data_IF_467883957617
#
_entry.id   IF_467883957617
#
_cell.length_a   1.000
_cell.length_b   1.000
_cell.length_c   1.000
_cell.angle_alpha   90.00
_cell.angle_beta   90.00
_cell.angle_gamma   90.00
#
_symmetry.space_group_name_H-M   'P 1'
#
loop_
_entity.id
_entity.type
_entity.pdbx_description
1 polymer ?
2 polymer ?
3 water ?
#
# COMPACT_ATOMS: atom_id res chain seq x y z
N UNK A 1 -0.14 22.66 18.59
CA UNK A 1 -1.30 22.43 19.50
C UNK A 1 -2.17 21.29 18.98
N UNK A 2 -2.56 20.43 19.92
CA UNK A 2 -3.42 19.29 19.62
C UNK A 2 -4.82 19.70 19.20
N UNK A 3 -5.39 20.61 19.98
CA UNK A 3 -6.81 20.90 19.93
C UNK A 3 -7.16 21.60 18.61
N UNK A 4 -6.14 22.21 18.03
CA UNK A 4 -6.26 22.97 16.80
C UNK A 4 -6.20 22.01 15.63
N UNK A 5 -5.31 21.04 15.77
CA UNK A 5 -5.29 19.92 14.87
C UNK A 5 -6.63 19.17 14.86
N UNK A 6 -7.08 18.71 16.02
CA UNK A 6 -8.41 18.11 16.12
C UNK A 6 -9.48 18.94 15.39
N UNK A 7 -9.53 20.23 15.72
CA UNK A 7 -10.49 21.12 15.07
C UNK A 7 -10.39 21.03 13.55
N UNK A 8 -9.16 21.06 13.05
CA UNK A 8 -8.97 21.11 11.62
C UNK A 8 -9.46 19.82 10.98
N UNK A 9 -9.13 18.68 11.62
CA UNK A 9 -9.64 17.39 11.20
C UNK A 9 -11.17 17.32 11.30
N UNK A 10 -11.70 17.80 12.40
CA UNK A 10 -13.14 17.85 12.51
C UNK A 10 -13.75 18.33 11.20
N UNK A 11 -13.11 19.30 10.53
CA UNK A 11 -13.70 19.87 9.32
C UNK A 11 -13.69 18.92 8.12
N UNK A 12 -12.86 17.89 8.15
CA UNK A 12 -12.84 16.96 7.02
C UNK A 12 -13.59 15.64 7.24
N UNK A 13 -13.78 15.25 8.50
CA UNK A 13 -14.53 14.02 8.78
C UNK A 13 -16.04 14.25 8.64
N UNK A 14 -16.78 13.19 8.32
CA UNK A 14 -18.23 13.19 8.50
C UNK A 14 -18.56 13.38 10.00
N UNK A 15 -19.72 13.97 10.32
CA UNK A 15 -19.81 14.27 11.76
C UNK A 15 -20.42 13.11 12.49
N UNK A 16 -20.45 13.17 13.81
CA UNK A 16 -21.13 12.13 14.55
C UNK A 16 -20.25 10.99 15.02
N UNK A 17 -20.88 9.84 15.19
CA UNK A 17 -20.32 8.75 15.97
C UNK A 17 -20.85 7.50 15.34
N UNK A 18 -19.98 6.68 14.74
CA UNK A 18 -20.46 5.53 14.01
C UNK A 18 -20.65 4.33 14.95
N UNK A 19 -20.05 4.45 16.13
CA UNK A 19 -20.15 3.51 17.24
C UNK A 19 -21.60 3.27 17.53
N UNK A 20 -22.42 4.11 16.92
CA UNK A 20 -23.84 4.06 17.10
C UNK A 20 -24.48 3.18 16.05
N UNK A 21 -23.82 2.94 14.91
CA UNK A 21 -24.47 2.11 13.88
C UNK A 21 -23.77 0.79 13.56
N UNK A 22 -22.68 0.53 14.29
CA UNK A 22 -21.81 -0.62 14.10
C UNK A 22 -21.82 -1.48 15.31
N UNK A 23 -21.64 -2.79 15.11
CA UNK A 23 -21.30 -3.72 16.21
C UNK A 23 -20.59 -4.96 15.72
N UNK A 24 -20.27 -5.82 16.67
CA UNK A 24 -19.42 -7.01 16.51
C UNK A 24 -18.02 -6.63 16.08
N UNK A 25 -17.33 -5.86 16.91
CA UNK A 25 -15.97 -5.45 16.56
C UNK A 25 -15.02 -6.64 16.67
N UNK A 26 -14.15 -6.82 15.68
CA UNK A 26 -13.17 -7.88 15.71
C UNK A 26 -11.85 -7.30 15.35
N UNK A 27 -10.92 -7.26 16.28
CA UNK A 27 -9.64 -6.68 15.97
C UNK A 27 -8.90 -7.58 15.05
N UNK A 28 -8.15 -7.05 14.12
CA UNK A 28 -7.34 -7.90 13.28
C UNK A 28 -6.06 -7.33 12.74
N UNK A 29 -5.62 -6.17 13.20
CA UNK A 29 -4.50 -5.52 12.56
C UNK A 29 -3.65 -4.52 13.29
N UNK A 30 -2.55 -4.17 12.67
CA UNK A 30 -1.65 -3.10 13.15
C UNK A 30 -0.90 -2.48 11.95
N UNK A 31 -1.12 -1.19 11.72
CA UNK A 31 -0.52 -0.45 10.59
C UNK A 31 -0.90 1.01 10.77
N UNK A 32 -0.14 1.93 10.15
CA UNK A 32 -0.19 3.36 10.52
C UNK A 32 0.32 3.43 11.98
N UNK A 33 -0.46 4.02 12.88
CA UNK A 33 -0.51 3.52 14.26
C UNK A 33 -1.96 3.54 14.67
N UNK A 34 -2.33 2.57 15.49
CA UNK A 34 -3.72 2.28 15.72
C UNK A 34 -4.17 1.08 14.89
N UNK A 35 -5.32 0.57 15.28
CA UNK A 35 -5.86 -0.72 14.92
C UNK A 35 -6.68 -0.75 13.63
N UNK A 36 -6.75 -1.95 13.04
CA UNK A 36 -7.79 -2.31 12.07
C UNK A 36 -8.79 -3.23 12.83
N UNK A 37 -10.08 -3.03 12.60
CA UNK A 37 -11.11 -3.86 13.18
C UNK A 37 -12.11 -4.18 12.07
N UNK A 38 -13.07 -5.01 12.38
CA UNK A 38 -14.08 -5.35 11.43
C UNK A 38 -15.38 -5.18 12.20
N UNK A 39 -16.44 -4.72 11.55
CA UNK A 39 -17.69 -4.67 12.24
C UNK A 39 -18.83 -4.89 11.28
N UNK A 40 -20.04 -4.89 11.83
CA UNK A 40 -21.23 -5.12 11.04
C UNK A 40 -22.08 -3.88 11.07
N UNK A 41 -22.39 -3.32 9.89
CA UNK A 41 -23.32 -2.18 9.83
C UNK A 41 -24.66 -2.72 10.33
N UNK A 42 -25.11 -2.21 11.49
CA UNK A 42 -26.36 -2.65 12.10
C UNK A 42 -27.50 -2.64 11.07
N UNK A 43 -27.72 -1.51 10.39
CA UNK A 43 -28.84 -1.41 9.42
C UNK A 43 -28.87 -2.48 8.33
N UNK A 44 -27.72 -2.79 7.72
CA UNK A 44 -27.70 -3.65 6.53
C UNK A 44 -27.23 -5.08 6.76
N UNK A 45 -26.59 -5.34 7.89
CA UNK A 45 -25.92 -6.63 8.14
C UNK A 45 -24.57 -6.81 7.44
N UNK A 46 -24.07 -5.74 6.83
CA UNK A 46 -22.93 -5.81 5.93
C UNK A 46 -21.68 -5.60 6.72
N UNK A 47 -20.55 -5.99 6.13
CA UNK A 47 -19.26 -5.96 6.85
C UNK A 47 -18.39 -4.83 6.42
N UNK A 48 -17.83 -4.13 7.41
CA UNK A 48 -16.85 -3.08 7.10
C UNK A 48 -15.55 -3.29 7.84
N UNK A 49 -14.55 -2.50 7.42
CA UNK A 49 -13.25 -2.49 8.01
C UNK A 49 -13.06 -1.09 8.59
N UNK A 50 -12.86 -1.04 9.89
CA UNK A 50 -12.75 0.20 10.64
C UNK A 50 -11.31 0.33 11.12
N UNK A 51 -10.76 1.52 10.90
CA UNK A 51 -9.35 1.77 11.12
C UNK A 51 -9.31 2.96 12.04
N UNK A 52 -8.67 2.76 13.17
CA UNK A 52 -8.68 3.73 14.25
C UNK A 52 -7.26 4.24 14.50
N UNK A 53 -7.09 5.54 14.45
CA UNK A 53 -5.74 6.05 14.63
C UNK A 53 -5.74 7.07 15.71
N UNK A 54 -4.91 6.83 16.73
CA UNK A 54 -4.82 7.76 17.82
C UNK A 54 -4.07 8.97 17.29
N UNK A 55 -4.65 10.14 17.47
CA UNK A 55 -4.05 11.41 17.03
C UNK A 55 -2.77 11.78 17.82
N UNK A 56 -2.68 11.35 19.08
CA UNK A 56 -1.50 11.53 19.96
C UNK A 56 -0.27 10.68 19.62
N UNK A 57 -0.47 9.56 18.95
CA UNK A 57 0.65 8.76 18.60
C UNK A 57 0.79 8.68 17.11
N UNK A 58 1.55 9.58 16.53
CA UNK A 58 1.74 9.55 15.10
C UNK A 58 3.02 10.20 14.76
N UNK A 59 3.75 9.69 13.79
CA UNK A 59 5.02 10.30 13.52
C UNK A 59 4.85 11.71 13.04
N UNK A 60 3.99 11.89 12.07
CA UNK A 60 3.66 13.21 11.61
C UNK A 60 2.17 13.19 11.57
N UNK A 61 1.57 13.81 12.55
CA UNK A 61 0.16 13.73 12.74
C UNK A 61 -0.62 14.29 11.57
N UNK A 62 -0.15 15.33 10.96
CA UNK A 62 -0.93 15.88 9.86
C UNK A 62 -0.94 15.05 8.55
N UNK A 63 -0.17 13.97 8.51
CA UNK A 63 -0.38 12.94 7.46
C UNK A 63 -1.76 12.35 7.58
N UNK A 64 -2.37 12.45 8.78
CA UNK A 64 -3.73 12.01 8.96
C UNK A 64 -4.72 12.59 7.94
N UNK A 65 -4.56 13.85 7.54
CA UNK A 65 -5.46 14.44 6.54
C UNK A 65 -5.51 13.59 5.31
N UNK A 66 -4.33 13.24 4.80
CA UNK A 66 -4.15 12.49 3.56
C UNK A 66 -5.08 11.28 3.45
N UNK A 67 -5.02 10.37 4.43
CA UNK A 67 -6.03 9.31 4.58
C UNK A 67 -7.31 9.62 3.79
N UNK A 68 -8.10 10.52 4.37
CA UNK A 68 -9.43 10.89 3.91
C UNK A 68 -9.45 11.57 2.54
N UNK A 69 -8.27 11.91 2.00
CA UNK A 69 -8.15 12.58 0.67
C UNK A 69 -8.82 11.80 -0.45
N UNK A 70 -8.66 10.47 -0.40
CA UNK A 70 -9.20 9.57 -1.41
C UNK A 70 -10.70 9.35 -1.15
N UNK A 71 -11.40 10.42 -0.82
CA UNK A 71 -12.83 10.36 -0.62
C UNK A 71 -13.58 10.27 -1.94
N UNK A 72 -14.46 9.28 -2.01
CA UNK A 72 -15.35 9.05 -3.13
C UNK A 72 -14.59 8.53 -4.33
N UNK A 73 -13.30 8.33 -4.13
CA UNK A 73 -12.48 7.80 -5.18
C UNK A 73 -12.80 6.36 -5.33
N UNK A 74 -12.59 5.85 -6.52
CA UNK A 74 -12.43 6.67 -7.67
C UNK A 74 -13.80 7.25 -7.95
N UNK A 75 -14.78 6.38 -7.73
CA UNK A 75 -14.38 5.08 -7.15
C UNK A 75 -13.77 4.09 -8.16
N UNK A 76 -12.47 3.85 -8.00
CA UNK A 76 -11.72 2.96 -8.85
C UNK A 76 -11.92 1.53 -8.39
N UNK A 77 -12.09 0.64 -9.35
CA UNK A 77 -12.35 -0.76 -9.11
C UNK A 77 -11.14 -1.49 -8.49
N UNK A 78 -9.93 -0.94 -8.65
CA UNK A 78 -8.75 -1.50 -8.00
C UNK A 78 -8.31 -0.73 -6.77
N UNK A 79 -9.14 0.19 -6.30
CA UNK A 79 -8.85 0.93 -5.07
C UNK A 79 -9.82 0.53 -3.95
N UNK A 80 -9.29 0.43 -2.73
CA UNK A 80 -10.15 0.18 -1.58
C UNK A 80 -11.15 1.31 -1.47
N UNK A 81 -12.44 0.97 -1.47
CA UNK A 81 -13.48 1.97 -1.34
C UNK A 81 -13.58 2.41 0.12
N UNK A 82 -13.58 3.73 0.30
CA UNK A 82 -13.89 4.33 1.60
C UNK A 82 -15.37 4.75 1.66
N UNK A 83 -15.99 4.55 2.81
CA UNK A 83 -17.37 4.92 2.98
C UNK A 83 -17.55 6.19 3.83
N UNK A 84 -16.73 6.35 4.88
CA UNK A 84 -16.93 7.42 5.83
C UNK A 84 -15.73 7.59 6.68
N UNK A 85 -15.63 8.73 7.34
CA UNK A 85 -14.60 8.96 8.33
C UNK A 85 -15.18 9.80 9.49
N UNK A 86 -14.76 9.50 10.70
CA UNK A 86 -15.34 10.21 11.80
C UNK A 86 -14.20 10.54 12.72
N UNK A 87 -14.43 11.51 13.56
CA UNK A 87 -13.54 11.73 14.70
C UNK A 87 -14.27 11.11 15.88
N UNK A 88 -13.58 10.28 16.68
CA UNK A 88 -14.21 9.59 17.83
C UNK A 88 -13.22 9.53 18.99
N UNK A 89 -13.49 10.31 20.02
CA UNK A 89 -12.55 10.43 21.14
C UNK A 89 -11.31 11.10 20.58
N UNK A 90 -10.15 10.59 20.95
CA UNK A 90 -8.92 11.13 20.39
C UNK A 90 -8.45 10.37 19.15
N UNK A 91 -9.40 9.80 18.40
CA UNK A 91 -9.06 8.96 17.26
C UNK A 91 -9.76 9.33 15.93
N UNK A 92 -9.10 8.99 14.84
CA UNK A 92 -9.73 9.08 13.54
C UNK A 92 -10.23 7.70 13.15
N UNK A 93 -11.44 7.64 12.66
CA UNK A 93 -11.98 6.38 12.23
C UNK A 93 -12.25 6.42 10.79
N UNK A 94 -11.55 5.59 10.02
CA UNK A 94 -11.91 5.43 8.62
C UNK A 94 -12.65 4.13 8.39
N UNK A 95 -13.81 4.21 7.77
CA UNK A 95 -14.68 3.06 7.66
C UNK A 95 -14.74 2.68 6.21
N UNK A 96 -14.09 1.60 5.84
CA UNK A 96 -14.06 1.24 4.47
C UNK A 96 -14.52 -0.14 4.14
N UNK A 97 -14.29 -0.50 2.90
CA UNK A 97 -14.67 -1.75 2.36
C UNK A 97 -13.96 -2.85 3.11
N UNK A 98 -14.54 -4.02 3.17
CA UNK A 98 -13.91 -5.14 3.83
C UNK A 98 -13.34 -6.06 2.78
N UNK A 99 -12.09 -6.45 2.93
CA UNK A 99 -11.42 -7.25 1.91
C UNK A 99 -11.15 -8.66 2.43
N UNK A 100 -12.18 -9.50 2.29
CA UNK A 100 -12.22 -10.81 2.94
C UNK A 100 -11.10 -11.80 2.57
N UNK A 101 -10.29 -11.47 1.56
CA UNK A 101 -9.20 -12.33 1.16
C UNK A 101 -7.87 -12.06 1.83
N UNK A 102 -7.80 -11.02 2.65
CA UNK A 102 -6.58 -10.71 3.33
C UNK A 102 -5.60 -9.98 2.47
N UNK A 103 -4.39 -9.80 2.95
CA UNK A 103 -3.32 -9.18 2.18
C UNK A 103 -2.55 -10.17 1.34
N UNK A 104 -1.82 -9.63 0.39
CA UNK A 104 -0.93 -10.36 -0.49
C UNK A 104 0.25 -10.94 0.25
N UNK A 105 0.62 -10.31 1.33
CA UNK A 105 1.80 -10.67 2.01
C UNK A 105 1.73 -12.10 2.47
N UNK A 106 0.61 -12.52 2.97
CA UNK A 106 0.56 -13.87 3.46
C UNK A 106 0.87 -14.81 2.34
N UNK A 107 0.35 -14.53 1.16
CA UNK A 107 0.60 -15.30 -0.05
C UNK A 107 2.09 -15.35 -0.45
N UNK A 108 2.66 -14.14 -0.53
CA UNK A 108 4.02 -13.92 -0.95
C UNK A 108 5.04 -14.70 -0.07
N UNK A 109 4.69 -14.88 1.20
CA UNK A 109 5.60 -15.50 2.15
C UNK A 109 5.21 -16.94 2.50
N UNK A 110 4.25 -17.50 1.78
CA UNK A 110 3.81 -18.88 2.02
C UNK A 110 3.72 -19.71 0.80
N UNK A 111 3.66 -19.06 -0.37
CA UNK A 111 3.59 -19.79 -1.63
C UNK A 111 4.53 -19.20 -2.67
N UNK A 112 4.53 -19.82 -3.84
CA UNK A 112 5.30 -19.33 -4.95
C UNK A 112 4.35 -19.02 -6.09
N UNK A 113 4.03 -17.75 -6.24
CA UNK A 113 3.15 -17.26 -7.28
C UNK A 113 3.80 -17.57 -8.62
N UNK A 114 3.03 -18.09 -9.56
CA UNK A 114 3.56 -18.24 -10.90
C UNK A 114 3.31 -16.93 -11.58
N UNK A 115 3.86 -16.77 -12.77
CA UNK A 115 3.91 -15.46 -13.45
C UNK A 115 2.56 -14.94 -13.96
N UNK A 116 1.66 -15.86 -14.30
CA UNK A 116 0.26 -15.56 -14.60
C UNK A 116 -0.35 -14.74 -13.46
N UNK A 117 -0.07 -15.18 -12.23
CA UNK A 117 -0.51 -14.51 -11.02
C UNK A 117 0.29 -13.22 -10.75
N UNK A 118 1.61 -13.27 -10.86
CA UNK A 118 2.39 -12.03 -10.78
C UNK A 118 1.80 -10.96 -11.72
N UNK A 119 1.72 -11.32 -13.00
CA UNK A 119 1.14 -10.44 -14.02
C UNK A 119 -0.15 -9.86 -13.52
N UNK A 120 -1.12 -10.75 -13.28
CA UNK A 120 -2.41 -10.33 -12.73
C UNK A 120 -2.21 -9.27 -11.67
N UNK A 121 -1.46 -9.59 -10.63
CA UNK A 121 -1.36 -8.65 -9.56
C UNK A 121 -0.82 -7.30 -10.03
N UNK A 122 0.23 -7.32 -10.85
CA UNK A 122 0.80 -6.05 -11.33
C UNK A 122 -0.18 -5.35 -12.25
N UNK A 123 -0.87 -6.12 -13.08
CA UNK A 123 -1.89 -5.53 -13.92
C UNK A 123 -2.74 -4.63 -13.04
N UNK A 124 -3.37 -5.22 -12.02
CA UNK A 124 -4.37 -4.54 -11.20
C UNK A 124 -3.80 -3.41 -10.36
N UNK A 125 -2.54 -3.54 -9.95
CA UNK A 125 -1.86 -2.46 -9.22
C UNK A 125 -1.49 -1.31 -10.15
N UNK A 126 -1.15 -1.63 -11.39
CA UNK A 126 -0.83 -0.57 -12.36
C UNK A 126 -2.08 0.15 -12.79
N UNK A 127 -3.03 -0.59 -13.37
CA UNK A 127 -4.35 -0.07 -13.70
C UNK A 127 -4.76 0.93 -12.62
N UNK A 128 -4.36 0.65 -11.38
CA UNK A 128 -4.59 1.59 -10.26
C UNK A 128 -3.69 2.82 -10.26
N UNK A 129 -2.39 2.66 -10.07
CA UNK A 129 -1.52 3.82 -9.89
C UNK A 129 -1.63 4.79 -11.09
N UNK A 130 -1.88 4.26 -12.28
CA UNK A 130 -2.00 5.09 -13.50
C UNK A 130 -2.97 6.24 -13.25
N UNK A 131 -4.23 5.88 -12.99
CA UNK A 131 -5.28 6.83 -12.60
C UNK A 131 -4.78 7.83 -11.54
N UNK A 132 -4.10 7.32 -10.51
CA UNK A 132 -3.66 8.15 -9.39
C UNK A 132 -2.58 9.13 -9.74
N UNK A 133 -1.59 8.67 -10.51
CA UNK A 133 -0.53 9.54 -10.95
C UNK A 133 -1.15 10.56 -11.86
N UNK A 134 -2.17 10.13 -12.60
CA UNK A 134 -2.89 10.96 -13.57
C UNK A 134 -3.52 12.21 -12.92
N UNK A 135 -4.27 12.01 -11.84
CA UNK A 135 -4.81 13.10 -11.05
C UNK A 135 -3.84 13.58 -9.95
N UNK A 136 -2.53 13.39 -10.13
CA UNK A 136 -1.49 13.87 -9.20
C UNK A 136 -1.16 13.08 -7.92
N UNK A 137 -2.00 12.08 -7.59
CA UNK A 137 -1.87 11.31 -6.36
C UNK A 137 -0.68 10.33 -6.38
N UNK A 138 0.38 10.58 -5.58
CA UNK A 138 1.43 9.59 -5.19
C UNK A 138 0.93 8.64 -4.06
N UNK A 139 1.44 7.40 -3.97
CA UNK A 139 1.03 6.51 -2.87
C UNK A 139 2.05 6.41 -1.78
N UNK A 140 3.29 6.14 -2.15
CA UNK A 140 4.43 6.28 -1.25
C UNK A 140 4.71 5.14 -0.29
N UNK A 141 3.82 4.16 -0.27
CA UNK A 141 4.05 2.97 0.55
C UNK A 141 3.52 1.68 -0.06
N UNK A 142 4.00 1.40 -1.26
CA UNK A 142 3.66 0.21 -2.01
C UNK A 142 4.47 -1.00 -1.47
N UNK A 143 3.78 -2.14 -1.34
CA UNK A 143 4.36 -3.33 -0.72
C UNK A 143 3.30 -4.43 -0.65
N UNK A 144 3.66 -5.67 -0.38
CA UNK A 144 2.64 -6.71 -0.45
C UNK A 144 1.66 -6.46 0.65
N UNK A 145 2.09 -5.77 1.70
CA UNK A 145 1.19 -5.54 2.81
C UNK A 145 0.02 -4.65 2.39
N UNK A 146 0.26 -3.72 1.45
CA UNK A 146 -0.70 -2.73 1.00
C UNK A 146 -1.66 -3.22 -0.07
N UNK A 147 -1.59 -4.51 -0.39
CA UNK A 147 -2.42 -5.08 -1.46
C UNK A 147 -3.41 -6.01 -0.85
N UNK A 148 -4.66 -5.95 -1.32
CA UNK A 148 -5.74 -6.64 -0.66
C UNK A 148 -6.56 -7.43 -1.64
N UNK A 149 -7.24 -8.44 -1.12
CA UNK A 149 -7.83 -9.48 -1.90
C UNK A 149 -9.26 -9.82 -1.48
N UNK A 150 -10.01 -10.38 -2.43
CA UNK A 150 -11.37 -10.89 -2.22
C UNK A 150 -11.38 -12.44 -2.42
N UNK A 151 -12.38 -13.12 -1.85
CA UNK A 151 -12.49 -14.60 -1.91
C UNK A 151 -12.46 -15.14 -3.31
N UNK A 152 -12.52 -14.23 -4.28
CA UNK A 152 -12.58 -14.55 -5.71
C UNK A 152 -11.43 -13.95 -6.57
N UNK A 153 -10.42 -13.35 -5.93
CA UNK A 153 -9.19 -12.89 -6.61
C UNK A 153 -9.14 -11.45 -7.12
N UNK A 154 -10.15 -10.67 -6.80
CA UNK A 154 -10.16 -9.30 -7.22
C UNK A 154 -9.08 -8.70 -6.36
N UNK A 155 -8.19 -7.92 -6.98
CA UNK A 155 -7.08 -7.28 -6.28
C UNK A 155 -7.26 -5.78 -6.15
N UNK A 156 -7.08 -5.25 -4.93
CA UNK A 156 -7.31 -3.83 -4.65
C UNK A 156 -6.20 -3.20 -3.85
N UNK A 157 -5.72 -2.05 -4.29
CA UNK A 157 -4.74 -1.31 -3.55
C UNK A 157 -5.38 -0.73 -2.31
N UNK A 158 -4.60 -0.52 -1.28
CA UNK A 158 -5.10 -0.04 -0.02
C UNK A 158 -4.10 0.75 0.78
N UNK A 159 -4.42 1.02 2.02
CA UNK A 159 -3.48 1.71 2.87
C UNK A 159 -2.92 2.98 2.32
N UNK A 160 -3.77 3.98 2.19
CA UNK A 160 -3.43 5.25 1.59
C UNK A 160 -2.99 6.32 2.56
N UNK A 161 -2.73 5.95 3.78
CA UNK A 161 -2.39 6.88 4.82
C UNK A 161 -1.17 7.69 4.51
N UNK A 162 -0.22 7.12 3.80
CA UNK A 162 1.00 7.85 3.45
C UNK A 162 0.99 8.68 2.17
N UNK A 163 -0.09 8.61 1.40
CA UNK A 163 -0.08 9.17 0.04
C UNK A 163 0.10 10.71 0.00
N UNK A 164 0.38 11.26 -1.20
CA UNK A 164 0.52 12.73 -1.39
C UNK A 164 -0.25 13.31 -2.61
N UNK A 165 -0.51 14.62 -2.59
CA UNK A 165 -1.17 15.34 -3.71
C UNK A 165 -0.19 16.23 -4.50
N UNK A 166 -0.30 16.19 -5.83
CA UNK A 166 0.56 17.02 -6.69
C UNK A 166 -0.17 17.63 -7.91
N UNK A 167 0.21 18.87 -8.25
CA UNK A 167 -0.28 19.59 -9.43
C UNK A 167 0.95 20.08 -10.18
N UNK A 168 0.77 20.92 -11.17
CA UNK A 168 1.95 21.40 -11.88
C UNK A 168 2.61 22.64 -11.26
N UNK A 169 1.91 23.30 -10.34
CA UNK A 169 2.52 24.36 -9.53
C UNK A 169 3.32 23.71 -8.40
N UNK A 170 2.75 22.61 -7.90
CA UNK A 170 3.33 21.80 -6.81
C UNK A 170 3.47 20.32 -7.26
N UNK A 171 4.50 20.02 -8.07
CA UNK A 171 4.73 18.64 -8.51
C UNK A 171 5.50 17.74 -7.51
N UNK A 172 6.77 18.06 -7.25
CA UNK A 172 7.68 17.23 -6.43
C UNK A 172 7.45 17.23 -4.89
N UNK A 173 8.27 16.49 -4.13
CA UNK A 173 8.25 16.43 -2.64
C UNK A 173 9.65 16.11 -2.03
N UNK A 174 9.77 16.12 -0.70
CA UNK A 174 11.07 15.88 -0.02
C UNK A 174 11.01 14.92 1.18
N UNK A 175 9.81 14.80 1.76
CA UNK A 175 9.55 14.03 2.96
C UNK A 175 10.02 12.60 2.89
N UNK A 176 10.73 12.19 3.92
CA UNK A 176 11.04 10.77 4.13
C UNK A 176 9.78 10.02 4.64
N UNK A 177 9.10 9.34 3.73
CA UNK A 177 7.91 8.55 4.02
C UNK A 177 8.02 7.19 3.32
N UNK A 178 7.71 6.13 4.04
CA UNK A 178 7.66 4.81 3.42
C UNK A 178 8.20 3.78 4.38
N UNK A 179 8.10 2.52 3.97
CA UNK A 179 8.77 1.40 4.64
C UNK A 179 10.19 1.32 4.10
N UNK A 180 11.21 1.44 4.98
CA UNK A 180 12.61 1.45 4.53
C UNK A 180 12.83 0.58 3.26
N UNK A 181 12.77 -0.75 3.40
CA UNK A 181 13.11 -1.71 2.33
C UNK A 181 12.56 -1.39 0.94
N UNK A 182 11.45 -0.68 0.87
CA UNK A 182 10.79 -0.47 -0.42
C UNK A 182 10.94 0.91 -0.99
N UNK A 183 11.77 1.75 -0.37
CA UNK A 183 11.87 3.17 -0.77
C UNK A 183 12.73 3.38 -2.03
N UNK A 184 12.21 4.16 -2.98
CA UNK A 184 12.93 4.51 -4.19
C UNK A 184 14.21 5.29 -3.88
N UNK A 185 15.27 5.13 -4.70
CA UNK A 185 16.59 5.64 -4.31
C UNK A 185 16.61 7.15 -4.10
N UNK A 186 15.85 7.89 -4.89
CA UNK A 186 15.83 9.35 -4.74
C UNK A 186 15.31 9.76 -3.36
N UNK A 187 14.43 8.93 -2.81
CA UNK A 187 13.71 9.22 -1.57
C UNK A 187 14.57 9.02 -0.30
N UNK A 188 15.52 8.09 -0.37
CA UNK A 188 16.47 7.91 0.74
C UNK A 188 17.52 9.02 0.73
N UNK A 189 17.81 9.33 -0.53
CA UNK A 189 18.60 10.41 -1.08
C UNK A 189 17.94 11.73 -0.79
N UNK A 190 16.63 11.71 -0.66
CA UNK A 190 15.92 12.94 -0.41
C UNK A 190 16.18 13.80 -1.60
N UNK A 191 15.16 13.89 -2.44
CA UNK A 191 15.24 14.60 -3.70
C UNK A 191 13.83 14.91 -4.09
N UNK A 192 13.63 15.73 -5.09
CA UNK A 192 12.27 16.14 -5.42
C UNK A 192 11.56 15.11 -6.24
N UNK A 193 11.23 14.02 -5.58
CA UNK A 193 10.58 12.90 -6.24
C UNK A 193 9.14 13.17 -6.72
N UNK A 194 8.59 12.23 -7.48
CA UNK A 194 7.24 12.35 -7.96
C UNK A 194 6.65 10.99 -7.81
N UNK A 195 5.56 10.73 -8.55
CA UNK A 195 4.85 9.45 -8.62
C UNK A 195 5.75 8.25 -8.92
N UNK A 196 6.82 8.48 -9.66
CA UNK A 196 7.71 7.43 -10.15
C UNK A 196 8.22 6.51 -9.05
N UNK A 197 8.39 7.02 -7.83
CA UNK A 197 8.81 6.18 -6.68
C UNK A 197 7.83 5.02 -6.43
N UNK A 198 6.57 5.18 -6.82
CA UNK A 198 5.64 4.08 -6.66
C UNK A 198 6.04 2.92 -7.55
N UNK A 199 6.66 3.26 -8.68
CA UNK A 199 7.10 2.30 -9.68
C UNK A 199 8.28 1.54 -9.10
N UNK A 200 9.30 2.25 -8.68
CA UNK A 200 10.36 1.56 -7.94
C UNK A 200 9.87 0.53 -6.94
N UNK A 201 8.92 0.92 -6.07
CA UNK A 201 8.51 0.07 -4.94
C UNK A 201 7.80 -1.18 -5.39
N UNK A 202 7.02 -1.02 -6.45
CA UNK A 202 6.35 -2.16 -7.05
C UNK A 202 7.35 -3.21 -7.54
N UNK A 203 8.51 -2.77 -8.05
CA UNK A 203 9.58 -3.65 -8.46
C UNK A 203 10.11 -4.46 -7.30
N UNK A 204 10.24 -3.81 -6.15
CA UNK A 204 10.63 -4.50 -4.89
C UNK A 204 9.55 -5.48 -4.52
N UNK A 205 8.31 -5.13 -4.86
CA UNK A 205 7.20 -5.94 -4.52
C UNK A 205 7.16 -7.15 -5.45
N UNK A 206 7.65 -6.96 -6.67
CA UNK A 206 7.69 -8.05 -7.62
C UNK A 206 8.70 -9.08 -7.09
N UNK A 207 9.79 -8.55 -6.51
CA UNK A 207 10.78 -9.38 -5.87
C UNK A 207 10.11 -10.16 -4.76
N UNK A 208 9.17 -9.53 -4.09
CA UNK A 208 8.49 -10.17 -2.99
C UNK A 208 7.81 -11.36 -3.58
N UNK A 209 7.04 -11.10 -4.62
CA UNK A 209 6.24 -12.17 -5.24
C UNK A 209 7.12 -13.33 -5.68
N UNK A 210 8.28 -12.98 -6.27
CA UNK A 210 9.19 -13.97 -6.79
C UNK A 210 9.97 -14.69 -5.71
N UNK A 211 10.74 -13.93 -4.91
CA UNK A 211 11.63 -14.49 -3.89
C UNK A 211 11.01 -14.76 -2.53
N UNK A 212 9.88 -14.11 -2.23
CA UNK A 212 9.24 -14.22 -0.92
C UNK A 212 9.50 -13.06 0.06
N UNK A 213 10.65 -12.40 -0.12
CA UNK A 213 11.02 -11.26 0.72
C UNK A 213 11.65 -10.19 -0.16
N UNK A 214 11.83 -8.98 0.39
CA UNK A 214 12.50 -7.90 -0.35
C UNK A 214 13.99 -8.01 -0.19
N UNK A 215 14.76 -7.18 -0.94
CA UNK A 215 16.22 -7.12 -0.78
C UNK A 215 16.66 -6.66 0.63
N UNK A 216 17.77 -7.22 1.12
CA UNK A 216 18.40 -6.79 2.36
C UNK A 216 17.44 -6.88 3.52
N UNK A 217 16.45 -7.75 3.40
CA UNK A 217 15.38 -7.90 4.39
C UNK A 217 15.84 -8.07 5.87
N UNK A 218 17.04 -8.63 6.08
CA UNK A 218 17.60 -8.90 7.43
C UNK A 218 18.39 -7.77 8.07
N UNK A 219 18.95 -6.91 7.22
CA UNK A 219 19.76 -5.76 7.62
C UNK A 219 18.96 -4.72 8.41
N UNK A 220 19.58 -4.10 9.45
CA UNK A 220 18.84 -3.03 10.13
C UNK A 220 18.18 -2.16 9.08
N UNK A 221 16.88 -1.87 9.24
CA UNK A 221 16.15 -0.97 8.34
C UNK A 221 16.95 0.30 8.00
N UNK A 222 17.76 0.73 8.97
CA UNK A 222 18.63 1.90 8.87
C UNK A 222 19.66 1.77 7.76
N UNK A 223 20.49 0.71 7.85
CA UNK A 223 21.67 0.58 6.98
C UNK A 223 21.31 -0.03 5.61
N UNK A 224 20.23 -0.80 5.59
CA UNK A 224 19.70 -1.36 4.35
C UNK A 224 19.30 -0.25 3.40
N UNK A 225 18.97 0.90 3.99
CA UNK A 225 18.57 2.08 3.22
C UNK A 225 19.72 2.69 2.44
N UNK A 226 20.91 2.70 3.04
CA UNK A 226 22.13 3.12 2.33
C UNK A 226 22.37 2.23 1.10
N UNK A 227 22.36 0.92 1.34
CA UNK A 227 22.48 -0.08 0.29
C UNK A 227 21.56 0.25 -0.87
N UNK A 228 20.34 0.65 -0.54
CA UNK A 228 19.34 1.03 -1.52
C UNK A 228 19.66 2.35 -2.27
N UNK A 229 20.60 3.12 -1.74
CA UNK A 229 20.93 4.46 -2.27
C UNK A 229 22.21 4.47 -3.10
N UNK A 230 23.29 3.91 -2.56
CA UNK A 230 24.55 3.80 -3.29
C UNK A 230 24.38 2.75 -4.35
N UNK A 231 23.94 1.57 -3.91
CA UNK A 231 24.05 0.37 -4.72
C UNK A 231 23.36 0.40 -6.08
N UNK A 232 24.05 -0.28 -6.98
CA UNK A 232 23.52 -0.86 -8.19
C UNK A 232 22.30 -1.75 -7.82
N UNK A 233 21.19 -1.62 -8.60
CA UNK A 233 19.88 -2.27 -8.36
C UNK A 233 19.96 -3.78 -7.98
N UNK A 234 18.99 -4.28 -7.19
CA UNK A 234 19.28 -5.52 -6.45
C UNK A 234 19.10 -6.86 -7.19
N UNK A 235 19.93 -7.84 -6.82
CA UNK A 235 19.83 -9.23 -7.32
C UNK A 235 18.43 -9.74 -7.09
N UNK A 236 17.91 -10.50 -8.04
CA UNK A 236 16.75 -11.32 -7.75
C UNK A 236 17.28 -12.69 -7.31
N UNK A 237 17.20 -13.01 -6.01
CA UNK A 237 17.67 -14.32 -5.55
C UNK A 237 17.30 -15.52 -6.48
N UNK A 238 16.03 -15.62 -6.93
CA UNK A 238 15.62 -16.67 -7.88
C UNK A 238 15.43 -16.24 -9.33
N UNK A 239 16.40 -15.50 -9.89
CA UNK A 239 16.35 -15.07 -11.30
C UNK A 239 16.20 -16.24 -12.28
N UNK A 240 16.76 -17.38 -11.90
CA UNK A 240 16.70 -18.54 -12.77
C UNK A 240 15.32 -19.16 -12.82
N UNK A 241 14.48 -18.85 -11.85
CA UNK A 241 13.11 -19.34 -11.91
C UNK A 241 12.22 -18.40 -12.73
N UNK A 242 12.74 -17.28 -13.21
CA UNK A 242 11.85 -16.34 -13.92
C UNK A 242 12.15 -16.12 -15.38
N UNK A 243 11.07 -16.11 -16.16
CA UNK A 243 11.14 -15.84 -17.59
C UNK A 243 11.80 -14.49 -17.87
N UNK A 244 12.56 -14.41 -18.98
CA UNK A 244 13.23 -13.21 -19.45
C UNK A 244 12.27 -12.04 -19.49
N UNK A 245 11.02 -12.35 -19.87
CA UNK A 245 9.96 -11.38 -20.01
C UNK A 245 9.68 -10.64 -18.72
N UNK A 246 9.55 -11.43 -17.66
CA UNK A 246 9.33 -10.94 -16.33
C UNK A 246 10.54 -10.08 -15.96
N UNK A 247 11.74 -10.64 -15.98
CA UNK A 247 12.93 -9.81 -15.73
C UNK A 247 12.99 -8.57 -16.66
N UNK A 248 12.50 -8.69 -17.89
CA UNK A 248 12.48 -7.54 -18.82
C UNK A 248 11.52 -6.43 -18.40
N UNK A 249 10.40 -6.84 -17.83
CA UNK A 249 9.40 -5.97 -17.24
C UNK A 249 9.91 -5.28 -15.97
N UNK A 250 10.49 -6.11 -15.12
CA UNK A 250 11.17 -5.66 -13.94
C UNK A 250 12.29 -4.68 -14.21
N UNK A 251 12.94 -4.79 -15.37
CA UNK A 251 14.08 -3.89 -15.67
C UNK A 251 13.65 -2.47 -15.95
N UNK A 252 12.45 -2.32 -16.51
CA UNK A 252 11.82 -1.02 -16.68
C UNK A 252 11.50 -0.34 -15.33
N UNK A 253 11.41 -1.15 -14.27
CA UNK A 253 10.94 -0.68 -12.95
C UNK A 253 12.07 -0.25 -12.04
N UNK A 254 13.06 -1.12 -11.86
CA UNK A 254 14.14 -0.86 -10.91
C UNK A 254 15.36 -0.09 -11.47
N UNK A 255 15.11 1.00 -12.22
CA UNK A 255 16.16 1.96 -12.67
C UNK A 255 16.55 2.94 -11.56
N UNK A 256 17.85 3.00 -11.23
CA UNK A 256 18.43 3.98 -10.26
C UNK A 256 18.18 5.45 -10.64
N UNK A 257 18.24 5.77 -11.93
CA UNK A 257 17.75 7.06 -12.40
C UNK A 257 16.24 7.03 -12.66
N UNK A 258 15.49 7.83 -11.89
CA UNK A 258 14.04 7.92 -11.95
C UNK A 258 13.50 8.39 -13.29
N UNK A 259 14.30 9.20 -14.01
CA UNK A 259 13.92 9.74 -15.33
C UNK A 259 13.70 8.64 -16.37
N UNK A 260 14.42 7.54 -16.19
CA UNK A 260 14.39 6.37 -17.08
C UNK A 260 13.41 5.28 -16.63
N UNK A 261 13.22 5.16 -15.32
CA UNK A 261 12.16 4.32 -14.77
C UNK A 261 10.86 4.57 -15.52
N UNK A 262 10.17 3.49 -15.88
CA UNK A 262 8.92 3.60 -16.66
C UNK A 262 7.77 4.19 -15.86
N UNK A 263 6.73 4.62 -16.55
CA UNK A 263 5.53 5.05 -15.89
C UNK A 263 4.52 3.91 -15.96
N UNK A 264 3.57 3.94 -15.02
CA UNK A 264 2.43 3.06 -15.05
C UNK A 264 1.73 3.12 -16.40
N UNK A 265 1.79 4.32 -17.00
CA UNK A 265 1.13 4.57 -18.28
C UNK A 265 1.84 3.74 -19.32
N UNK A 266 3.15 3.97 -19.41
CA UNK A 266 4.01 3.10 -20.19
C UNK A 266 3.64 1.63 -19.90
N UNK A 267 3.79 1.23 -18.63
CA UNK A 267 3.82 -0.18 -18.22
C UNK A 267 2.58 -1.00 -18.50
N UNK A 268 1.45 -0.33 -18.63
CA UNK A 268 0.16 -0.99 -18.75
C UNK A 268 0.01 -1.77 -20.05
N UNK A 269 1.00 -1.66 -20.93
CA UNK A 269 0.92 -2.30 -22.23
C UNK A 269 2.11 -3.21 -22.48
N UNK A 270 3.25 -2.93 -21.83
CA UNK A 270 4.39 -3.86 -21.82
C UNK A 270 3.89 -5.30 -21.88
N UNK A 271 4.43 -6.11 -22.82
CA UNK A 271 3.84 -7.40 -23.20
C UNK A 271 3.71 -8.44 -22.10
N UNK A 272 4.54 -8.30 -21.06
CA UNK A 272 4.52 -9.22 -19.90
C UNK A 272 3.08 -9.40 -19.37
N UNK A 273 2.37 -8.27 -19.29
CA UNK A 273 1.03 -8.24 -18.74
C UNK A 273 -0.02 -8.98 -19.55
N UNK A 274 0.28 -9.33 -20.80
CA UNK A 274 -0.58 -10.23 -21.56
C UNK A 274 -0.71 -11.59 -20.82
N UNK A 275 0.16 -11.79 -19.82
CA UNK A 275 0.22 -13.02 -19.03
C UNK A 275 -0.85 -13.02 -17.96
N UNK A 276 -1.17 -11.84 -17.46
CA UNK A 276 -2.17 -11.64 -16.40
C UNK A 276 -3.35 -12.58 -16.54
N UNK A 277 -3.58 -13.38 -15.49
CA UNK A 277 -4.67 -14.36 -15.43
C UNK A 277 -5.96 -13.76 -14.86
N UNK A 278 -7.10 -14.43 -15.06
CA UNK A 278 -8.33 -13.81 -14.53
C UNK A 278 -8.25 -13.76 -13.00
N UNK A 279 -9.11 -12.97 -12.37
CA UNK A 279 -9.17 -13.01 -10.90
C UNK A 279 -9.18 -14.46 -10.32
N UNK A 280 -9.84 -15.37 -11.01
CA UNK A 280 -10.02 -16.73 -10.51
C UNK A 280 -8.72 -17.52 -10.43
N UNK A 281 -7.68 -17.03 -11.09
CA UNK A 281 -6.35 -17.67 -10.99
C UNK A 281 -5.73 -17.52 -9.59
N UNK A 282 -6.04 -16.39 -8.93
CA UNK A 282 -5.43 -16.05 -7.65
C UNK A 282 -6.04 -16.87 -6.51
N UNK A 283 -7.26 -17.33 -6.70
CA UNK A 283 -7.95 -18.04 -5.63
C UNK A 283 -7.17 -19.22 -5.02
N UNK A 284 -6.50 -20.07 -5.83
CA UNK A 284 -5.94 -21.18 -5.04
C UNK A 284 -4.76 -20.72 -4.20
N UNK A 285 -4.40 -19.44 -4.33
CA UNK A 285 -3.32 -18.84 -3.57
C UNK A 285 -3.72 -18.54 -2.14
N UNK A 286 -4.99 -18.22 -1.93
CA UNK A 286 -5.41 -17.71 -0.62
C UNK A 286 -5.60 -18.80 0.42
N UNK A 287 -5.14 -18.51 1.64
CA UNK A 287 -5.05 -19.47 2.76
C UNK A 287 -6.01 -20.68 2.76
N UNK A 288 -7.26 -20.46 2.36
CA UNK A 288 -8.33 -21.48 2.42
C UNK A 288 -8.20 -22.69 1.52
N UNK A 289 -7.14 -22.76 0.71
CA UNK A 289 -7.23 -23.62 -0.47
C UNK A 289 -6.21 -24.79 -0.73
N UNK A 290 -5.01 -24.82 -0.12
CA UNK A 290 -4.43 -23.69 0.59
C UNK A 290 -4.20 -22.55 -0.38
N UNK B 4 -8.45 -16.01 14.26
CA UNK B 4 -7.22 -15.50 13.58
C UNK B 4 -6.64 -14.25 14.21
N UNK B 5 -6.00 -14.42 15.37
CA UNK B 5 -5.20 -13.37 16.00
C UNK B 5 -4.09 -13.98 16.89
N UNK B 6 -3.03 -14.61 16.35
CA UNK B 6 -2.66 -14.80 14.91
C UNK B 6 -2.30 -13.57 14.10
N UNK B 7 -3.13 -13.24 13.11
CA UNK B 7 -2.80 -12.19 12.14
C UNK B 7 -2.60 -10.77 12.72
N UNK B 8 -2.85 -10.61 14.02
CA UNK B 8 -2.48 -9.37 14.73
C UNK B 8 -0.98 -9.32 15.01
N UNK B 9 -0.35 -10.50 15.11
CA UNK B 9 1.09 -10.59 15.43
C UNK B 9 2.10 -10.86 14.28
N UNK B 10 1.61 -11.15 13.06
CA UNK B 10 2.46 -11.21 11.85
C UNK B 10 2.32 -9.96 10.99
N UNK B 11 1.27 -9.17 11.25
CA UNK B 11 1.20 -7.81 10.73
C UNK B 11 2.18 -6.90 11.48
N UNK B 12 2.42 -7.22 12.75
CA UNK B 12 3.34 -6.46 13.62
C UNK B 12 4.80 -6.95 13.56
N UNK B 13 5.01 -8.08 12.87
CA UNK B 13 6.36 -8.67 12.72
C UNK B 13 6.97 -8.48 11.33
N UNK B 14 6.15 -8.02 10.39
CA UNK B 14 6.63 -7.43 9.14
C UNK B 14 7.23 -6.06 9.53
N UNK B 15 8.01 -5.45 8.63
CA UNK B 15 8.63 -4.20 9.08
C UNK B 15 7.65 -3.05 9.20
N UNK B 16 7.84 -2.29 10.26
CA UNK B 16 7.17 -1.00 10.45
C UNK B 16 7.73 0.02 9.45
N UNK B 17 6.88 0.97 9.01
CA UNK B 17 7.42 2.12 8.25
C UNK B 17 8.08 3.13 9.21
N UNK B 18 8.92 4.02 8.68
CA UNK B 18 9.38 5.14 9.52
C UNK B 18 9.41 6.45 8.75
N UNK B 19 8.69 7.42 9.31
CA UNK B 19 8.58 8.80 8.81
C UNK B 19 9.04 9.73 9.93
N UNK B 20 9.99 10.62 9.67
CA UNK B 20 10.50 11.50 10.72
C UNK B 20 9.65 12.78 10.89
N UNK B 21 9.62 13.34 12.13
CA UNK B 21 8.84 14.52 12.62
C UNK B 21 8.58 15.73 11.68
N UNK B 22 8.02 16.82 12.24
CA UNK B 22 7.55 18.01 11.48
C UNK B 22 8.63 18.77 10.70
N UNK B 23 9.78 19.06 11.35
CA UNK B 23 10.97 19.74 10.76
C UNK B 23 10.73 20.59 9.50
#
# INVERSE_FOLDING_TARGET
>A
SHEQFRAALQLVVDPGDPRSYLDNFIKIGEGSTGIVCIATVRSSGKLVAVKKMDLRKQQRRELLFNEVVIMRDYQHENVVEMYNSYLVGDELWVVMEFLEGGALTDIVTHTRMNEEQIAAVCLAVLQALSVLHAQGVIHRDIKSDSILLTHDGRVKLSDFGFCAQVSKEVPRRKSLVGTPYWMAPELISRLPYGPEVDIWSLGIMVIEMVDGEPPYFNEPPLKAMKMIRDNLPPRLKNLHKVSPSLKGFLDRLLVRDPAQRATAAELLKHPFLAKAGPPASIVPLMRQNRTR
>B
PRQWQSLIEESARRPKPLVDPACIT
#
